data_IF_541713788273
#
_entry.id   IF_541713788273
#
_cell.length_a   1.000
_cell.length_b   1.000
_cell.length_c   1.000
_cell.angle_alpha   90.00
_cell.angle_beta   90.00
_cell.angle_gamma   90.00
#
_symmetry.space_group_name_H-M   'P 1'
#
loop_
_entity.id
_entity.type
_entity.pdbx_description
1 polymer ?
#
# COMPACT_ATOMS: atom_id res chain seq x y z
N UNK A 1 9.59 88.77 49.37
CA UNK A 1 9.09 87.83 48.59
C UNK A 1 10.49 86.98 47.49
N UNK A 2 10.39 86.24 48.68
CA UNK A 2 11.80 85.28 48.61
C UNK A 2 11.90 84.67 47.03
N UNK A 3 12.34 85.27 46.13
CA UNK A 3 12.66 84.86 44.53
C UNK A 3 13.68 83.71 44.43
N UNK A 4 14.68 84.10 45.66
CA UNK A 4 15.74 83.06 45.42
C UNK A 4 15.19 81.55 46.03
N UNK A 5 14.34 81.30 46.45
CA UNK A 5 14.33 80.31 47.23
C UNK A 5 13.32 79.34 46.17
N UNK A 6 12.36 80.02 45.54
CA UNK A 6 11.56 79.24 44.24
C UNK A 6 12.34 78.77 42.83
N UNK A 7 13.33 80.06 42.82
CA UNK A 7 14.48 79.28 41.44
C UNK A 7 15.30 78.15 41.91
N UNK A 8 15.75 78.25 43.18
CA UNK A 8 16.58 77.06 43.56
C UNK A 8 16.03 76.23 43.70
N UNK A 9 14.61 75.69 43.85
CA UNK A 9 13.61 74.74 44.17
C UNK A 9 13.28 74.49 42.27
N UNK A 10 13.36 75.32 41.85
CA UNK A 10 13.25 75.19 40.18
C UNK A 10 14.17 74.39 39.32
N UNK A 11 14.70 74.79 39.86
CA UNK A 11 16.29 74.52 39.28
C UNK A 11 16.89 73.36 39.36
N UNK A 12 16.66 72.88 40.72
CA UNK A 12 16.56 71.74 41.08
C UNK A 12 15.40 70.52 40.62
N UNK A 13 14.30 70.44 40.27
CA UNK A 13 13.70 69.73 39.76
C UNK A 13 13.50 69.74 38.69
N UNK A 14 13.89 70.42 37.31
CA UNK A 14 14.41 70.50 35.81
C UNK A 14 15.94 69.61 36.00
N UNK A 15 16.54 69.45 37.08
CA UNK A 15 18.18 69.09 36.66
C UNK A 15 17.81 67.66 37.65
N UNK A 16 16.76 67.42 37.98
CA UNK A 16 16.38 65.84 38.83
C UNK A 16 15.41 65.53 37.77
N UNK A 17 14.44 65.95 36.85
CA UNK A 17 13.84 65.29 35.38
C UNK A 17 14.73 65.26 34.69
N UNK A 18 15.71 66.18 34.20
CA UNK A 18 16.88 65.66 33.26
C UNK A 18 17.61 64.53 33.68
N UNK A 19 18.34 64.16 34.63
CA UNK A 19 18.52 63.30 35.21
C UNK A 19 17.69 61.93 34.97
N UNK A 20 16.81 62.10 35.76
CA UNK A 20 15.83 60.79 35.17
C UNK A 20 15.69 60.31 34.16
N UNK A 21 15.64 61.50 32.90
CA UNK A 21 15.39 60.85 31.74
C UNK A 21 15.99 60.57 31.10
N UNK A 22 17.38 60.92 31.72
CA UNK A 22 18.72 60.67 30.75
C UNK A 22 19.08 58.67 31.22
N UNK A 23 18.38 58.60 32.54
CA UNK A 23 18.62 57.29 33.68
C UNK A 23 18.34 56.13 32.60
N UNK A 24 16.33 57.01 32.56
CA UNK A 24 15.23 56.29 31.85
C UNK A 24 16.21 55.44 30.11
N UNK A 25 16.97 56.93 29.39
CA UNK A 25 17.21 56.06 28.17
C UNK A 25 18.28 55.63 28.07
N UNK A 26 19.46 55.38 29.05
CA UNK A 26 20.07 54.39 29.20
C UNK A 26 19.39 53.17 29.35
N UNK A 27 18.31 53.01 30.57
CA UNK A 27 18.14 51.50 30.78
C UNK A 27 17.80 51.11 29.76
N UNK A 28 16.93 52.03 29.09
CA UNK A 28 16.09 51.32 27.64
C UNK A 28 17.16 51.16 26.72
N UNK A 29 18.10 51.61 26.67
CA UNK A 29 19.51 51.36 25.83
C UNK A 29 20.19 49.95 25.96
N UNK A 30 19.93 50.16 26.67
CA UNK A 30 20.94 48.73 27.82
C UNK A 30 19.88 47.48 27.56
N UNK A 31 18.74 47.34 27.99
CA UNK A 31 17.48 46.44 27.97
C UNK A 31 17.74 46.04 26.26
N UNK A 32 17.81 47.03 25.38
CA UNK A 32 17.56 47.13 24.04
C UNK A 32 18.73 46.20 23.40
N UNK A 33 19.88 46.35 24.20
CA UNK A 33 21.37 46.04 23.30
C UNK A 33 21.47 44.43 23.77
N UNK A 34 20.73 44.21 25.00
CA UNK A 34 20.88 42.73 25.69
C UNK A 34 19.81 41.80 24.71
N UNK A 35 18.92 42.53 24.68
CA UNK A 35 17.80 41.67 24.11
C UNK A 35 18.53 41.19 22.45
N UNK A 36 19.07 42.36 22.06
CA UNK A 36 19.95 41.89 20.41
C UNK A 36 21.28 41.08 20.37
N UNK A 37 21.82 41.03 21.75
CA UNK A 37 22.67 40.30 21.56
C UNK A 37 22.29 38.52 21.83
N UNK A 38 21.40 38.67 22.51
CA UNK A 38 20.64 37.20 23.17
C UNK A 38 20.32 36.53 21.89
N UNK A 39 19.81 37.07 20.99
CA UNK A 39 18.86 36.58 19.79
C UNK A 39 19.04 37.00 18.70
N UNK A 40 19.78 36.08 17.40
CA UNK A 40 19.91 36.73 16.37
C UNK A 40 18.15 36.65 15.70
N UNK A 41 17.49 38.02 15.32
CA UNK A 41 16.36 37.99 14.22
C UNK A 41 16.92 37.86 13.38
N UNK A 42 16.51 36.87 12.49
CA UNK A 42 16.50 36.70 11.23
C UNK A 42 15.40 36.02 10.63
N UNK A 43 15.21 36.67 9.06
CA UNK A 43 13.68 36.16 8.53
C UNK A 43 14.50 34.99 7.84
N UNK A 44 15.52 34.55 7.68
CA UNK A 44 15.76 32.94 6.74
C UNK A 44 15.96 31.96 7.65
N UNK A 45 14.88 31.20 8.51
CA UNK A 45 14.13 30.65 8.93
C UNK A 45 13.67 28.92 8.18
N UNK A 46 14.38 28.12 8.17
CA UNK A 46 13.79 26.87 6.67
C UNK A 46 13.32 25.66 7.79
N UNK A 47 12.15 25.40 7.79
CA UNK A 47 11.49 23.81 8.32
C UNK A 47 12.76 22.57 7.84
N UNK A 48 13.10 21.87 8.82
CA UNK A 48 13.67 20.45 8.53
C UNK A 48 12.49 19.68 8.41
N UNK A 49 12.16 18.44 7.40
CA UNK A 49 10.89 17.73 7.20
C UNK A 49 11.09 16.32 7.15
N UNK A 50 11.14 15.08 7.46
CA UNK A 50 11.50 13.75 6.82
C UNK A 50 10.21 13.58 5.77
N UNK A 51 10.69 13.72 4.71
CA UNK A 51 9.50 12.99 3.86
C UNK A 51 9.86 11.87 3.59
N UNK A 52 8.33 11.20 3.59
CA UNK A 52 8.57 9.88 2.64
C UNK A 52 7.40 10.17 1.36
N UNK A 53 8.20 9.46 0.42
CA UNK A 53 7.54 9.55 -0.67
C UNK A 53 6.81 8.41 -0.91
N UNK A 54 5.38 8.57 -1.33
CA UNK A 54 4.20 7.53 -1.48
C UNK A 54 4.51 6.66 -2.95
N UNK A 55 4.83 5.43 -3.11
CA UNK A 55 4.66 4.76 -4.14
C UNK A 55 3.72 3.72 -3.98
N UNK A 56 3.01 4.09 -5.44
CA UNK A 56 2.16 2.85 -6.03
C UNK A 56 2.84 1.41 -6.35
N UNK A 57 2.42 0.39 -6.02
CA UNK A 57 3.13 -1.04 -6.14
C UNK A 57 2.17 -1.39 -7.91
N UNK A 58 1.75 -0.59 -8.58
CA UNK A 58 0.79 -1.00 -9.56
C UNK A 58 0.32 0.47 -10.43
N UNK A 59 1.36 0.04 -11.74
CA UNK A 59 0.61 1.57 -12.69
C UNK A 59 -0.76 1.71 -12.76
N UNK A 60 -1.15 2.47 -13.24
CA UNK A 60 -2.43 2.97 -13.92
C UNK A 60 -3.03 4.42 -13.95
N UNK A 61 -4.13 4.22 -14.34
CA UNK A 61 -4.85 6.28 -14.72
C UNK A 61 -4.99 6.16 -13.00
N UNK A 62 -5.49 7.43 -12.64
CA UNK A 62 -6.08 7.79 -11.05
C UNK A 62 -7.30 8.22 -12.07
N UNK A 63 -8.68 7.25 -10.89
CA UNK A 63 -9.38 7.69 -10.69
C UNK A 63 -10.37 8.49 -10.08
N UNK A 64 -9.75 8.71 -8.95
CA UNK A 64 -10.08 9.73 -7.65
C UNK A 64 -8.80 10.02 -6.52
N UNK A 65 -8.45 11.02 -6.19
CA UNK A 65 -7.81 11.71 -5.44
C UNK A 65 -8.83 12.41 -3.88
N UNK A 66 -8.41 11.53 -3.11
CA UNK A 66 -8.89 11.67 -1.41
C UNK A 66 -8.51 12.89 -0.54
N UNK A 67 -7.56 13.48 -1.10
CA UNK A 67 -6.91 14.35 0.00
C UNK A 67 -6.68 15.70 -0.62
N UNK A 68 -6.49 16.72 0.35
CA UNK A 68 -6.31 18.12 -0.24
C UNK A 68 -5.02 18.49 0.09
N UNK A 69 -4.50 19.65 -0.56
CA UNK A 69 -2.70 19.94 -0.32
C UNK A 69 -2.86 20.26 1.08
N UNK A 70 -1.97 19.92 1.97
CA UNK A 70 -1.20 20.31 3.29
C UNK A 70 -2.04 19.43 4.29
N UNK A 71 -3.36 18.66 3.81
CA UNK A 71 -4.24 17.51 4.52
C UNK A 71 -3.25 16.35 5.17
N UNK A 72 -3.60 16.54 7.20
CA UNK A 72 -3.13 15.53 7.96
C UNK A 72 -3.62 14.25 7.41
N UNK A 73 -3.16 13.47 7.15
CA UNK A 73 -3.49 11.69 7.22
C UNK A 73 -2.92 11.10 7.91
N UNK A 74 -3.61 9.81 8.53
CA UNK A 74 -3.36 8.85 9.07
C UNK A 74 -2.85 7.59 8.28
N UNK A 75 -1.79 6.89 8.87
CA UNK A 75 -1.44 5.53 8.21
C UNK A 75 -2.66 4.62 8.05
N UNK A 76 -3.01 4.01 6.79
CA UNK A 76 -3.86 3.30 6.21
C UNK A 76 -5.65 4.07 5.61
N UNK A 77 -5.16 5.43 5.48
CA UNK A 77 -6.12 6.80 4.78
C UNK A 77 -5.88 6.24 3.06
N UNK A 78 -6.14 5.92 2.25
CA UNK A 78 -6.72 6.11 0.92
C UNK A 78 -6.20 7.43 0.43
N UNK A 79 -5.30 7.49 -0.17
CA UNK A 79 -4.69 8.77 -0.85
C UNK A 79 -5.28 8.92 -2.29
N UNK A 80 -5.40 8.11 -3.21
CA UNK A 80 -5.58 8.03 -4.37
C UNK A 80 -6.57 6.55 -4.81
N UNK A 81 -7.10 6.17 -6.11
CA UNK A 81 -7.65 5.30 -6.52
C UNK A 81 -7.50 5.14 -7.77
N UNK A 82 -6.75 4.16 -8.30
CA UNK A 82 -6.07 3.86 -9.29
C UNK A 82 -6.99 3.05 -9.96
N UNK A 83 -7.64 3.54 -11.18
CA UNK A 83 -8.61 2.64 -12.14
C UNK A 83 -8.59 1.04 -12.22
N UNK A 84 -9.67 0.22 -11.88
CA UNK A 84 -9.48 -1.42 -12.06
C UNK A 84 -9.74 -1.83 -13.40
N UNK A 85 -10.21 -1.06 -14.70
CA UNK A 85 -11.06 -2.04 -15.62
C UNK A 85 -9.91 -2.95 -15.94
N UNK A 86 -9.00 -2.96 -16.29
CA UNK A 86 -7.51 -3.93 -16.91
C UNK A 86 -7.49 -4.64 -15.84
N UNK A 87 -7.68 -4.16 -14.59
CA UNK A 87 -6.89 -5.35 -13.41
C UNK A 87 -8.16 -6.23 -13.14
N UNK A 88 -10.05 -5.44 -13.31
CA UNK A 88 -10.50 -6.42 -12.76
C UNK A 88 -10.86 -7.23 -14.29
N UNK A 89 -10.36 -7.00 -15.46
CA UNK A 89 -10.73 -8.41 -16.84
C UNK A 89 -9.62 -9.06 -16.62
N UNK A 90 -8.51 -8.66 -15.75
CA UNK A 90 -7.39 -9.61 -15.62
C UNK A 90 -7.85 -10.96 -14.79
N UNK A 91 -8.85 -10.38 -13.44
CA UNK A 91 -9.13 -11.00 -12.33
C UNK A 91 -10.07 -12.24 -13.36
N UNK A 92 -11.01 -11.66 -13.82
CA UNK A 92 -12.49 -12.17 -14.02
C UNK A 92 -12.13 -13.49 -15.32
N UNK A 93 -10.57 -12.76 -16.07
CA UNK A 93 -10.66 -13.92 -16.88
C UNK A 93 -9.69 -15.16 -16.43
N UNK A 94 -9.08 -14.85 -15.64
CA UNK A 94 -8.24 -15.84 -14.48
C UNK A 94 -9.26 -16.57 -13.54
N UNK A 95 -10.13 -15.83 -13.14
CA UNK A 95 -11.62 -16.72 -12.60
C UNK A 95 -12.62 -17.86 -13.67
N UNK A 96 -12.50 -17.23 -14.82
CA UNK A 96 -13.21 -17.93 -15.74
C UNK A 96 -12.11 -18.97 -16.07
N UNK A 97 -10.79 -19.36 -16.58
CA UNK A 97 -9.98 -20.19 -16.65
C UNK A 97 -10.07 -21.23 -15.52
N UNK A 98 -10.11 -20.51 -14.21
CA UNK A 98 -9.90 -21.20 -13.19
C UNK A 98 -11.47 -22.14 -12.78
N UNK A 99 -13.05 -21.73 -13.68
CA UNK A 99 -13.59 -22.44 -13.91
C UNK A 99 -14.04 -23.47 -14.57
N UNK A 100 -13.33 -22.85 -15.86
CA UNK A 100 -13.19 -23.66 -17.13
C UNK A 100 -12.70 -25.33 -16.29
N UNK A 101 -11.13 -25.32 -15.46
CA UNK A 101 -10.82 -26.01 -15.29
C UNK A 101 -11.54 -27.15 -14.59
N UNK A 102 -12.22 -26.41 -13.06
CA UNK A 102 -13.03 -27.33 -12.76
C UNK A 102 -14.15 -28.00 -13.29
N UNK A 103 -14.89 -27.43 -14.22
CA UNK A 103 -15.96 -27.80 -15.05
C UNK A 103 -15.48 -29.31 -16.00
N UNK A 104 -13.64 -29.28 -15.85
CA UNK A 104 -13.05 -30.38 -16.84
C UNK A 104 -13.26 -31.33 -15.69
N UNK A 105 -12.96 -31.62 -14.68
CA UNK A 105 -12.94 -32.63 -13.68
C UNK A 105 -13.92 -33.65 -13.86
N UNK A 106 -14.95 -33.61 -13.93
CA UNK A 106 -16.04 -34.71 -13.89
C UNK A 106 -16.42 -35.00 -15.02
N UNK A 107 -15.52 -34.44 -16.25
CA UNK A 107 -15.79 -34.63 -17.65
C UNK A 107 -14.58 -36.22 -17.15
N UNK A 108 -13.31 -35.27 -17.14
CA UNK A 108 -12.00 -36.22 -16.77
C UNK A 108 -12.45 -37.50 -16.48
N UNK A 109 -13.30 -37.62 -14.94
CA UNK A 109 -14.16 -38.32 -14.20
C UNK A 109 -14.77 -39.59 -15.03
N UNK A 110 -15.62 -39.38 -15.83
CA UNK A 110 -16.51 -39.88 -16.29
C UNK A 110 -15.96 -40.79 -17.51
N UNK A 111 -14.68 -39.82 -17.80
CA UNK A 111 -13.79 -40.37 -19.03
C UNK A 111 -13.18 -41.91 -18.68
N UNK A 112 -12.68 -41.38 -17.50
CA UNK A 112 -11.92 -42.40 -16.51
C UNK A 112 -13.00 -44.11 -16.42
N UNK A 113 -14.50 -43.48 -15.86
CA UNK A 113 -14.90 -44.80 -15.37
C UNK A 113 -15.34 -45.53 -16.87
N UNK A 114 -15.87 -44.89 -17.84
CA UNK A 114 -15.82 -45.41 -19.44
C UNK A 114 -14.59 -46.00 -20.04
N UNK A 115 -13.25 -45.55 -19.74
CA UNK A 115 -12.37 -46.04 -20.01
C UNK A 115 -12.09 -47.31 -19.06
N UNK A 116 -12.03 -47.36 -17.97
CA UNK A 116 -12.29 -48.65 -17.02
C UNK A 116 -13.14 -49.85 -17.29
N UNK A 117 -14.46 -49.54 -17.65
CA UNK A 117 -15.64 -50.37 -18.50
C UNK A 117 -14.94 -50.60 -19.75
N UNK A 118 -14.29 -50.15 -20.63
CA UNK A 118 -13.77 -50.43 -21.97
C UNK A 118 -12.78 -51.89 -21.32
N UNK A 119 -11.89 -51.56 -20.39
CA UNK A 119 -11.10 -52.86 -20.15
C UNK A 119 -11.45 -53.78 -19.67
N UNK A 120 -13.29 -53.41 -19.14
CA UNK A 120 -13.78 -54.78 -18.94
C UNK A 120 -14.21 -55.42 -19.72
N UNK A 121 -14.58 -55.01 -20.76
CA UNK A 121 -15.11 -55.60 -22.07
C UNK A 121 -14.16 -56.40 -22.42
N UNK A 122 -12.76 -55.58 -22.77
CA UNK A 122 -11.78 -56.53 -23.49
C UNK A 122 -11.47 -57.42 -22.82
N UNK A 123 -11.21 -57.66 -21.16
CA UNK A 123 -10.58 -58.43 -21.16
C UNK A 123 -11.87 -59.49 -20.90
N UNK A 124 -13.44 -59.58 -21.29
CA UNK A 124 -14.46 -60.90 -21.19
C UNK A 124 -14.13 -60.98 -22.63
N UNK A 125 -13.50 -60.34 -23.86
CA UNK A 125 -13.37 -60.92 -25.32
C UNK A 125 -12.34 -61.80 -25.13
N UNK A 126 -11.43 -61.49 -24.14
CA UNK A 126 -9.81 -62.06 -24.10
C UNK A 126 -10.30 -63.28 -23.93
N UNK A 127 -11.03 -63.57 -22.91
CA UNK A 127 -11.34 -64.80 -21.91
C UNK A 127 -12.51 -65.45 -22.73
N UNK A 128 -12.92 -65.19 -23.79
CA UNK A 128 -13.75 -65.72 -24.86
C UNK A 128 -12.50 -66.45 -25.98
N UNK A 129 -12.06 -65.32 -26.15
CA UNK A 129 -11.21 -65.99 -27.04
C UNK A 129 -10.10 -67.26 -26.87
N UNK A 130 -9.26 -66.75 -25.52
CA UNK A 130 -8.93 -67.99 -25.05
C UNK A 130 -9.26 -69.46 -24.99
N UNK A 131 -11.01 -69.44 -24.29
CA UNK A 131 -11.62 -70.46 -24.36
C UNK A 131 -12.23 -71.05 -25.87
N UNK A 132 -12.36 -70.39 -27.00
CA UNK A 132 -12.33 -70.72 -28.38
C UNK A 132 -11.13 -71.23 -28.58
N UNK A 133 -10.01 -70.75 -28.51
CA UNK A 133 -8.59 -71.61 -28.39
C UNK A 133 -8.39 -72.80 -27.99
N UNK A 134 -8.71 -73.13 -26.40
CA UNK A 134 -8.59 -74.32 -26.12
C UNK A 134 -9.52 -75.26 -27.02
N UNK A 135 -10.72 -74.91 -26.88
CA UNK A 135 -11.90 -75.92 -27.59
C UNK A 135 -11.55 -76.75 -29.26
N UNK A 136 -10.66 -75.50 -30.06
CA UNK A 136 -9.95 -75.75 -31.22
C UNK A 136 -8.64 -76.75 -30.84
N UNK A 137 -8.05 -75.97 -29.77
CA UNK A 137 -6.92 -77.37 -29.34
C UNK A 137 -7.47 -78.66 -29.11
N UNK A 138 -8.45 -79.16 -28.01
CA UNK A 138 -9.39 -80.22 -28.21
C UNK A 138 -9.77 -80.85 -29.39
N UNK A 139 -10.56 -80.35 -30.07
CA UNK A 139 -10.80 -80.50 -31.26
C UNK A 139 -9.79 -81.25 -32.21
N UNK A 140 -8.40 -80.70 -32.40
CA UNK A 140 -7.61 -81.24 -33.35
C UNK A 140 -6.96 -82.10 -32.35
N UNK A 141 -6.71 -81.84 -31.24
CA UNK A 141 -5.99 -83.16 -30.71
C UNK A 141 -6.99 -84.46 -30.95
N UNK A 142 -8.35 -84.63 -30.72
CA UNK A 142 -9.15 -85.44 -30.95
C UNK A 142 -9.04 -85.56 -32.49
N UNK A 143 -9.20 -85.21 -33.23
CA UNK A 143 -9.13 -85.42 -34.94
C UNK A 143 -7.53 -85.99 -35.22
N UNK A 144 -6.70 -85.77 -34.82
CA UNK A 144 -5.04 -86.27 -34.68
C UNK A 144 -5.04 -87.91 -34.18
N UNK A 145 -5.64 -88.30 -32.98
CA UNK A 145 -6.37 -89.59 -32.44
C UNK A 145 -6.68 -90.29 -33.25
N UNK A 146 -7.50 -89.88 -33.93
CA UNK A 146 -8.69 -90.73 -34.79
C UNK A 146 -7.85 -90.96 -36.25
N UNK A 147 -6.97 -90.56 -36.48
CA UNK A 147 -5.87 -90.90 -37.60
C UNK A 147 -5.13 -92.39 -37.20
#
# INVERSE_FOLDING_TARGET
MNKNKTDRIIVGITKWSGVALFAGIIIWGAIYFLKGYEYEQTNDAQVDAYLSPINAKVGGYISKIYYKDNQPVKKGDTLVVIELDEYGLKKDAASAELMSSHAKLPILTANEETQLKSIEVIKAQLAGAKARLNQQQKEFDRYKNLL
#
